data_IF_856871386238
#
_entry.id   IF_856871386238
#
_cell.length_a   1.000
_cell.length_b   1.000
_cell.length_c   1.000
_cell.angle_alpha   90.00
_cell.angle_beta   90.00
_cell.angle_gamma   90.00
#
_symmetry.space_group_name_H-M   'P 1'
#
loop_
_entity.id
_entity.type
_entity.pdbx_description
1 polymer ?
#
# COMPACT_ATOMS: atom_id res chain seq x y z
N UNK A 1 17.93 -33.43 -50.99
CA UNK A 1 18.31 -31.98 -50.08
C UNK A 1 16.64 -31.24 -50.73
N UNK A 2 15.45 -30.96 -49.37
CA UNK A 2 14.47 -30.31 -49.85
C UNK A 2 14.61 -28.93 -50.14
N UNK A 3 14.44 -28.37 -51.30
CA UNK A 3 14.56 -26.80 -51.38
C UNK A 3 14.00 -26.02 -50.59
N UNK A 4 14.09 -25.18 -49.38
CA UNK A 4 13.19 -24.59 -48.85
C UNK A 4 13.04 -23.26 -50.04
N UNK A 5 11.81 -22.97 -50.84
CA UNK A 5 11.57 -21.74 -51.32
C UNK A 5 10.74 -21.57 -50.96
N UNK A 6 11.46 -20.33 -50.41
CA UNK A 6 11.01 -18.91 -50.71
C UNK A 6 9.15 -18.52 -50.82
N UNK A 7 8.64 -17.63 -50.11
CA UNK A 7 7.63 -17.09 -50.51
C UNK A 7 7.92 -15.67 -50.08
N UNK A 8 8.36 -14.79 -51.32
CA UNK A 8 8.40 -13.33 -50.84
C UNK A 8 9.59 -12.62 -50.82
N UNK A 9 10.86 -13.29 -50.88
CA UNK A 9 12.47 -13.03 -50.20
C UNK A 9 12.36 -12.64 -48.83
N UNK A 10 11.78 -13.15 -48.00
CA UNK A 10 12.02 -13.69 -47.25
C UNK A 10 12.50 -15.38 -46.68
N UNK A 11 13.77 -15.57 -46.61
CA UNK A 11 14.14 -17.16 -45.86
C UNK A 11 13.28 -17.48 -45.06
N UNK A 12 13.10 -18.69 -44.70
CA UNK A 12 11.73 -19.29 -43.60
C UNK A 12 12.81 -19.19 -42.24
N UNK A 13 14.55 -19.44 -42.49
CA UNK A 13 14.86 -19.54 -41.41
C UNK A 13 14.77 -17.75 -40.75
N UNK A 14 14.68 -16.89 -41.47
CA UNK A 14 15.09 -15.30 -41.35
C UNK A 14 13.59 -15.06 -40.40
N UNK A 15 12.15 -15.51 -41.15
CA UNK A 15 11.15 -15.75 -40.40
C UNK A 15 11.24 -15.83 -38.96
N UNK A 16 11.91 -17.27 -39.10
CA UNK A 16 11.75 -17.92 -37.66
C UNK A 16 12.86 -17.24 -36.47
N UNK A 17 13.93 -16.09 -37.30
CA UNK A 17 14.76 -15.73 -36.45
C UNK A 17 13.97 -14.42 -35.95
N UNK A 18 12.90 -13.66 -36.66
CA UNK A 18 12.44 -12.21 -36.51
C UNK A 18 11.47 -12.85 -35.60
N UNK A 19 10.59 -14.12 -35.92
CA UNK A 19 9.58 -14.48 -34.68
C UNK A 19 10.36 -14.69 -33.32
N UNK A 20 11.18 -15.27 -32.92
CA UNK A 20 12.61 -15.36 -31.31
C UNK A 20 12.33 -14.11 -31.13
N UNK A 21 13.29 -13.51 -32.19
CA UNK A 21 13.23 -12.08 -31.28
C UNK A 21 12.23 -11.14 -30.91
N UNK A 22 11.27 -11.09 -31.41
CA UNK A 22 10.06 -10.83 -31.60
C UNK A 22 9.25 -11.12 -30.12
N UNK A 23 9.25 -12.07 -29.72
CA UNK A 23 9.14 -13.15 -28.45
C UNK A 23 9.70 -12.76 -27.38
N UNK A 24 11.11 -12.63 -27.23
CA UNK A 24 12.11 -12.61 -26.21
C UNK A 24 11.86 -10.71 -25.93
N UNK A 25 11.44 -10.03 -27.20
CA UNK A 25 11.22 -8.21 -26.82
C UNK A 25 9.78 -8.79 -26.28
N UNK A 26 8.64 -8.82 -26.34
CA UNK A 26 7.59 -9.59 -25.92
C UNK A 26 7.45 -9.68 -24.49
N UNK A 27 8.45 -10.75 -23.87
CA UNK A 27 8.37 -11.16 -22.96
C UNK A 27 9.47 -10.62 -22.24
N UNK A 28 10.18 -9.38 -22.34
CA UNK A 28 11.10 -8.16 -21.86
C UNK A 28 10.12 -7.14 -21.46
N UNK A 29 9.25 -6.88 -22.36
CA UNK A 29 8.69 -5.67 -22.18
C UNK A 29 7.37 -6.47 -21.20
N UNK A 30 6.52 -7.13 -20.82
CA UNK A 30 5.73 -8.03 -19.90
C UNK A 30 6.15 -8.06 -18.43
N UNK A 31 7.74 -8.27 -18.69
CA UNK A 31 8.18 -8.32 -17.47
C UNK A 31 8.43 -6.76 -16.93
N UNK A 32 9.16 -5.66 -17.96
CA UNK A 32 8.99 -4.69 -17.19
C UNK A 32 7.97 -3.84 -16.70
N UNK A 33 6.83 -4.05 -17.73
CA UNK A 33 5.27 -3.24 -17.71
C UNK A 33 5.11 -4.13 -16.07
N UNK A 34 5.02 -5.20 -15.35
CA UNK A 34 4.69 -6.02 -14.90
C UNK A 34 5.60 -5.08 -13.31
N UNK A 35 6.58 -5.14 -13.61
CA UNK A 35 7.48 -4.66 -12.25
C UNK A 35 6.98 -3.00 -12.15
N UNK A 36 7.21 -2.05 -13.23
CA UNK A 36 6.75 -0.94 -13.23
C UNK A 36 5.59 -0.75 -12.23
N UNK A 37 4.90 -1.18 -12.71
CA UNK A 37 3.30 -1.43 -11.93
C UNK A 37 3.48 -1.38 -10.37
N UNK A 38 4.21 -2.55 -9.93
CA UNK A 38 4.41 -2.93 -8.92
C UNK A 38 4.89 -1.73 -8.24
N UNK A 39 5.77 -1.15 -8.73
CA UNK A 39 6.39 0.12 -8.00
C UNK A 39 5.83 1.40 -7.95
N UNK A 40 4.61 1.48 -9.03
CA UNK A 40 3.47 2.30 -8.94
C UNK A 40 2.90 2.34 -7.15
N UNK A 41 2.40 0.91 -7.20
CA UNK A 41 1.48 0.53 -6.41
C UNK A 41 2.82 0.72 -4.92
N UNK A 42 3.47 0.46 -4.75
CA UNK A 42 4.36 0.75 -3.18
C UNK A 42 4.39 2.37 -3.24
N UNK A 43 4.54 3.04 -4.34
CA UNK A 43 4.60 4.72 -4.23
C UNK A 43 3.12 4.98 -4.05
N UNK A 44 1.82 4.71 -4.18
CA UNK A 44 0.81 4.94 -3.73
C UNK A 44 0.54 4.82 -2.44
N UNK A 45 0.94 3.54 -1.86
CA UNK A 45 1.03 3.26 -0.07
C UNK A 45 1.87 3.76 0.24
N UNK A 46 3.07 4.35 0.08
CA UNK A 46 4.22 5.33 0.60
C UNK A 46 3.48 6.74 0.74
N UNK A 47 3.06 7.13 -0.07
CA UNK A 47 2.19 8.37 -0.40
C UNK A 47 1.05 8.73 0.44
N UNK A 48 0.26 7.18 0.86
CA UNK A 48 -1.01 6.93 1.51
C UNK A 48 -0.12 7.12 2.67
N UNK A 49 1.07 6.72 3.76
CA UNK A 49 1.46 7.01 4.92
C UNK A 49 1.88 8.08 5.06
N UNK A 50 2.47 9.15 3.95
CA UNK A 50 2.72 10.58 4.43
C UNK A 50 1.86 11.02 4.92
N UNK A 51 1.18 11.35 3.97
CA UNK A 51 -0.58 11.79 4.18
C UNK A 51 -0.96 11.28 5.80
N UNK A 52 -0.99 10.32 6.11
CA UNK A 52 -1.62 9.83 7.12
C UNK A 52 -0.25 10.95 8.06
N UNK A 53 1.03 11.06 7.97
CA UNK A 53 1.87 11.14 9.14
C UNK A 53 1.62 12.90 8.74
N UNK A 54 1.60 13.49 7.75
CA UNK A 54 1.50 14.95 7.30
C UNK A 54 -0.25 15.09 8.28
N UNK A 55 -1.20 14.53 8.08
CA UNK A 55 -2.32 14.93 9.08
C UNK A 55 -1.97 14.45 10.69
N UNK A 56 -1.46 13.91 11.06
CA UNK A 56 -1.02 13.31 12.82
C UNK A 56 0.17 14.38 13.11
N UNK A 57 1.08 15.04 12.79
CA UNK A 57 1.73 16.09 12.73
C UNK A 57 0.90 17.30 13.12
N UNK A 58 0.11 17.84 12.46
CA UNK A 58 -1.12 18.51 12.07
C UNK A 58 -1.80 18.61 13.78
N UNK A 59 -2.42 17.49 13.40
CA UNK A 59 -3.14 17.03 14.48
C UNK A 59 -2.29 17.29 16.05
N UNK A 60 -0.91 16.44 16.43
CA UNK A 60 -0.44 16.73 17.35
C UNK A 60 -0.15 17.96 18.39
N UNK A 61 -0.49 19.31 17.62
CA UNK A 61 -0.49 20.28 18.15
C UNK A 61 -1.91 20.82 19.05
N UNK A 62 -2.99 19.77 18.82
CA UNK A 62 -4.05 19.69 19.60
C UNK A 62 -3.82 19.20 20.75
N UNK A 63 -5.25 18.81 21.28
CA UNK A 63 -5.17 18.26 22.73
C UNK A 63 -5.49 16.59 22.31
N UNK A 64 -6.12 16.37 21.42
CA UNK A 64 -6.12 14.84 20.70
C UNK A 64 -5.74 14.44 19.31
N UNK A 65 -5.46 13.48 18.89
CA UNK A 65 -5.26 12.98 17.32
C UNK A 65 -5.95 13.22 16.52
N UNK A 66 -7.46 12.64 16.99
CA UNK A 66 -8.71 12.62 16.58
C UNK A 66 -9.26 14.25 16.33
N UNK A 67 -9.28 14.35 15.11
CA UNK A 67 -9.66 15.91 15.35
C UNK A 67 -11.19 16.18 15.56
N UNK A 68 -11.46 17.57 15.89
CA UNK A 68 -12.52 17.77 16.98
C UNK A 68 -12.82 17.06 18.43
N UNK A 69 -11.59 16.19 18.67
CA UNK A 69 -12.14 15.26 20.08
C UNK A 69 -11.39 16.37 21.28
N UNK A 70 -12.29 16.55 22.35
CA UNK A 70 -11.92 17.62 23.10
C UNK A 70 -10.91 17.02 23.87
N UNK A 71 -10.39 15.99 23.91
CA UNK A 71 -9.56 15.44 24.81
C UNK A 71 -10.12 15.42 26.39
N UNK A 72 -8.70 15.02 27.05
CA UNK A 72 -9.46 14.37 28.50
C UNK A 72 -10.01 13.55 29.09
N UNK A 73 -11.14 13.94 29.88
CA UNK A 73 -11.70 12.39 30.40
C UNK A 73 -12.95 12.96 30.36
N UNK A 74 -12.89 12.99 28.70
CA UNK A 74 -14.54 12.77 27.74
C UNK A 74 -14.91 11.24 27.40
N UNK A 75 -16.02 10.92 27.53
CA UNK A 75 -16.27 9.31 26.81
C UNK A 75 -15.92 9.51 25.45
N UNK A 76 -16.05 10.57 24.52
CA UNK A 76 -15.10 10.52 22.99
C UNK A 76 -13.93 9.81 23.25
N UNK A 77 -12.99 10.44 24.04
CA UNK A 77 -11.57 10.62 24.09
C UNK A 77 -11.12 9.24 25.17
N UNK A 78 -11.73 8.78 25.53
CA UNK A 78 -11.86 7.63 26.14
C UNK A 78 -11.76 6.36 25.51
N UNK A 79 -12.79 6.42 24.72
CA UNK A 79 -13.57 5.17 23.59
C UNK A 79 -12.00 5.21 22.72
N UNK A 80 -11.09 5.53 22.70
CA UNK A 80 -9.94 5.75 21.39
C UNK A 80 -8.43 5.96 22.73
N UNK A 81 -8.70 5.97 23.56
CA UNK A 81 -7.17 5.64 24.42
C UNK A 81 -7.37 4.69 25.19
N UNK A 82 -6.00 4.13 24.63
CA UNK A 82 -5.59 2.55 25.58
C UNK A 82 -5.33 3.42 27.56
N UNK A 83 -5.93 2.44 28.47
CA UNK A 83 -5.83 2.62 29.41
C UNK A 83 -3.66 3.35 30.44
N UNK A 84 -2.71 2.89 28.66
CA UNK A 84 -1.76 3.24 29.00
C UNK A 84 -1.53 4.71 28.55
N UNK A 85 -2.47 5.52 28.42
CA UNK A 85 -3.04 6.91 27.64
C UNK A 85 -2.61 7.05 26.27
N UNK A 86 -2.33 5.45 25.65
CA UNK A 86 -2.21 5.89 24.05
C UNK A 86 -3.17 6.19 22.91
N UNK A 87 -3.28 6.86 22.31
CA UNK A 87 -4.39 7.32 21.36
C UNK A 87 -4.06 6.59 20.11
N UNK A 88 -5.53 5.76 19.93
CA UNK A 88 -5.18 5.16 18.63
C UNK A 88 -6.17 4.98 17.27
N UNK A 89 -5.78 6.10 16.37
CA UNK A 89 -7.08 6.73 15.16
C UNK A 89 -6.37 5.77 13.94
N UNK A 90 -6.96 5.79 13.14
CA UNK A 90 -7.06 5.27 11.67
C UNK A 90 -7.10 6.30 10.57
N UNK A 91 -6.49 6.45 9.77
CA UNK A 91 -6.25 7.04 8.62
C UNK A 91 -7.76 6.68 7.35
N UNK A 92 -8.75 7.75 7.18
CA UNK A 92 -9.71 7.16 6.03
C UNK A 92 -8.93 8.18 4.70
N UNK A 93 -8.24 7.15 3.56
CA UNK A 93 -7.61 7.73 2.72
C UNK A 93 -9.06 8.32 1.90
N UNK A 94 -10.24 8.33 2.21
CA UNK A 94 -11.39 8.39 1.28
C UNK A 94 -11.66 9.52 1.42
N UNK A 95 -11.65 9.91 3.05
CA UNK A 95 -12.05 11.35 3.11
C UNK A 95 -11.03 12.23 4.08
N UNK A 96 -9.45 11.82 3.70
CA UNK A 96 -8.79 12.64 4.18
C UNK A 96 -8.52 13.31 5.01
N UNK A 97 -9.27 12.51 6.35
CA UNK A 97 -9.24 12.25 7.92
C UNK A 97 -8.79 11.55 9.00
N UNK A 98 -8.87 11.70 9.90
CA UNK A 98 -8.45 10.61 11.09
C UNK A 98 -9.57 10.46 11.76
N UNK A 99 -9.37 8.77 11.91
CA UNK A 99 -11.23 8.59 12.46
C UNK A 99 -10.97 7.76 13.82
N UNK A 100 -11.34 7.39 14.39
CA UNK A 100 -11.31 6.24 15.73
C UNK A 100 -12.03 5.13 15.16
N UNK A 101 -13.35 4.78 14.54
CA UNK A 101 -13.09 4.03 13.92
C UNK A 101 -12.85 3.87 12.54
N UNK A 102 -12.62 2.31 12.72
CA UNK A 102 -11.46 1.43 11.77
C UNK A 102 -11.94 1.29 9.95
N UNK A 103 -11.70 2.51 8.93
CA UNK A 103 -11.88 1.88 7.69
C UNK A 103 -12.01 0.63 7.39
N UNK A 104 -12.32 0.64 6.32
CA UNK A 104 -12.00 -0.74 5.13
C UNK A 104 -10.97 -0.44 4.37
N UNK A 105 -10.60 -1.67 3.71
CA UNK A 105 -8.90 -1.61 3.24
C UNK A 105 -9.02 -0.75 1.77
N UNK A 106 -7.94 -0.37 2.03
CA UNK A 106 -7.68 0.60 0.90
C UNK A 106 -5.88 0.54 0.51
N UNK A 107 -4.93 -0.65 0.87
CA UNK A 107 -3.40 -0.55 0.56
C UNK A 107 -3.23 -1.06 -0.70
N UNK A 108 -2.47 -0.82 -1.75
CA UNK A 108 -2.31 -1.30 -3.23
C UNK A 108 -1.19 -2.32 -3.48
N UNK A 109 -0.54 -2.56 -2.40
CA UNK A 109 0.54 -3.85 -2.30
C UNK A 109 0.22 -4.77 -2.14
N UNK A 110 0.61 -5.88 -2.53
CA UNK A 110 -0.18 -7.07 -2.10
C UNK A 110 1.78 -7.74 -1.20
N UNK A 111 2.44 -6.92 -0.52
CA UNK A 111 3.17 -6.94 0.37
C UNK A 111 3.59 -5.54 1.07
N UNK A 112 3.32 -5.28 1.69
CA UNK A 112 3.66 -4.27 3.17
C UNK A 112 4.17 -4.39 4.31
N UNK A 113 5.08 -3.46 4.37
CA UNK A 113 6.40 -3.09 6.03
C UNK A 113 5.18 -3.46 7.21
N UNK A 114 5.22 -4.04 7.78
CA UNK A 114 3.90 -3.80 9.34
C UNK A 114 5.21 -4.44 10.08
N UNK A 115 5.53 -3.08 10.85
CA UNK A 115 6.61 -3.00 11.66
C UNK A 115 7.88 -3.15 11.07
N UNK A 116 8.66 -4.13 11.04
CA UNK A 116 9.33 -4.15 10.25
C UNK A 116 10.13 -5.32 9.71
N UNK A 117 8.79 -6.02 9.45
CA UNK A 117 8.99 -7.09 8.64
C UNK A 117 7.74 -6.85 7.39
N UNK A 118 8.19 -7.19 5.94
CA UNK A 118 7.56 -7.21 5.40
C UNK A 118 7.06 -8.35 5.08
N UNK A 119 5.17 -7.96 5.20
CA UNK A 119 4.12 -9.19 5.24
C UNK A 119 3.76 -9.54 3.71
N UNK A 120 3.25 -10.64 3.13
CA UNK A 120 2.26 -10.71 2.63
C UNK A 120 0.73 -10.57 2.76
N UNK A 121 -0.04 -9.73 1.91
CA UNK A 121 -1.08 -8.56 2.39
C UNK A 121 -1.77 -8.97 0.83
N UNK A 122 -3.44 -9.14 1.06
CA UNK A 122 -4.16 -8.68 -0.20
C UNK A 122 -4.13 -7.52 0.01
N UNK A 123 -4.65 -7.22 -1.48
CA UNK A 123 -5.31 -5.59 -1.62
C UNK A 123 -6.44 -5.39 -0.67
N UNK A 124 -6.67 -3.78 -0.39
CA UNK A 124 -7.56 -3.41 0.48
C UNK A 124 -7.74 -4.65 1.57
N UNK A 125 -6.92 -4.73 2.12
CA UNK A 125 -7.07 -5.34 3.80
C UNK A 125 -6.39 -4.97 4.43
N UNK A 126 -5.87 -3.97 4.43
CA UNK A 126 -4.86 -3.06 4.96
C UNK A 126 -5.07 -1.34 5.27
N UNK A 127 -4.94 -1.16 6.49
CA UNK A 127 -5.41 0.32 6.59
C UNK A 127 -3.72 0.98 7.52
N UNK A 128 -3.75 1.81 7.60
CA UNK A 128 -2.57 3.12 8.27
C UNK A 128 -3.30 3.30 9.24
N UNK A 129 -2.90 2.68 11.24
CA UNK A 129 -2.87 3.11 12.30
C UNK A 129 -2.37 4.19 12.57
N UNK A 130 -2.23 5.42 12.96
CA UNK A 130 -1.67 6.16 14.26
C UNK A 130 -2.03 6.13 15.26
N UNK A 131 -0.90 6.01 16.13
CA UNK A 131 -0.50 6.01 17.97
C UNK A 131 -0.13 6.91 18.09
N UNK A 132 -0.60 7.81 19.30
CA UNK A 132 0.31 8.66 20.02
C UNK A 132 0.30 8.21 21.14
N UNK A 133 1.54 8.20 22.13
CA UNK A 133 2.00 8.02 23.21
C UNK A 133 2.84 8.97 23.81
N UNK A 134 2.59 9.69 24.48
CA UNK A 134 2.84 10.99 24.80
C UNK A 134 3.19 12.27 23.86
N UNK A 135 4.45 12.85 23.60
CA UNK A 135 4.70 13.48 22.24
C UNK A 135 5.50 12.42 21.20
N UNK A 136 5.00 11.24 21.27
CA UNK A 136 5.76 10.30 20.05
C UNK A 136 4.25 10.11 18.82
N UNK A 137 4.12 10.30 18.33
CA UNK A 137 4.00 9.60 17.05
C UNK A 137 4.13 8.62 16.01
N UNK A 138 3.50 7.02 15.94
CA UNK A 138 4.03 6.61 15.13
C UNK A 138 2.57 5.81 14.37
N UNK A 139 3.21 5.37 13.34
CA UNK A 139 2.36 5.11 12.23
C UNK A 139 2.37 3.38 11.76
N UNK A 140 1.51 2.57 11.00
CA UNK A 140 2.26 1.26 11.07
C UNK A 140 0.97 0.94 9.88
N UNK A 141 0.86 0.48 9.04
CA UNK A 141 0.00 -0.55 8.47
C UNK A 141 -0.55 -1.68 9.50
N UNK A 142 -1.74 -1.90 9.70
CA UNK A 142 -2.81 -2.92 10.15
C UNK A 142 -3.65 -3.56 9.18
N UNK A 143 -3.39 -5.00 9.66
CA UNK A 143 -5.17 -5.69 8.63
C UNK A 143 -6.50 -4.94 9.63
N UNK A 144 -7.33 -5.00 8.61
CA UNK A 144 -8.80 -4.74 9.08
C UNK A 144 -9.39 -5.86 9.77
N UNK A 145 -9.03 -6.92 8.94
CA UNK A 145 -9.13 -8.05 9.74
C UNK A 145 -8.47 -9.11 10.35
N UNK A 146 -8.25 -9.92 11.60
CA UNK A 146 -6.94 -10.57 12.05
C UNK A 146 -6.62 -11.36 10.75
N UNK A 147 -4.99 -11.45 10.60
CA UNK A 147 -4.55 -11.95 9.61
C UNK A 147 -5.18 -13.59 10.48
N UNK A 148 -6.26 -14.53 9.60
CA UNK A 148 -5.82 -15.76 9.60
C UNK A 148 -4.61 -16.01 10.46
N UNK A 149 -4.65 -17.12 11.17
CA UNK A 149 -3.72 -18.05 11.37
C UNK A 149 -3.34 -19.31 10.73
N UNK A 150 -3.17 -19.11 9.29
CA UNK A 150 -3.26 -20.24 8.56
C UNK A 150 -2.00 -21.53 9.33
#
# INVERSE_FOLDING_TARGET
MRIVRDIRGISRVELLCIAGIALIAFVVALSLGLNALGLLRTGDDSGTLRAAEDLAQVQQAGSCLLPGCPGGDSEEHASHTGEDGTVTVYYDKGANVLTAAKPAGYNESTTLLIGKTECPVAKNSCVVQVQRSGDRVSLSWVPVLPLNAG
#
